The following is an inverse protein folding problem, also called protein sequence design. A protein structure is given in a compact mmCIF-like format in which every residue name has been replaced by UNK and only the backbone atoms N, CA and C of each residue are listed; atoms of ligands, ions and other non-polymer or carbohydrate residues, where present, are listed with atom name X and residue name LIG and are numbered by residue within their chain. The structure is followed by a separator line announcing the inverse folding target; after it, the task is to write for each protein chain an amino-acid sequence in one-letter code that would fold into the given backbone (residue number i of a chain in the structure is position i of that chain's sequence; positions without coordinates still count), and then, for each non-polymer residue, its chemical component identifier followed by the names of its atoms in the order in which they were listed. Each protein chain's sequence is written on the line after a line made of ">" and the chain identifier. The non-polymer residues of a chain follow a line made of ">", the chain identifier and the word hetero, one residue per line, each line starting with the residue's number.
data_IF_456061074584
#
_entry.id   IF_456061074584
#
_cell.length_a   1.000
_cell.length_b   1.000
_cell.length_c   1.000
_cell.angle_alpha   90.00
_cell.angle_beta   90.00
_cell.angle_gamma   90.00
#
_symmetry.space_group_name_H-M   'P 1'
#
loop_
_entity.id
_entity.type
_entity.pdbx_description
1 polymer ?
#
# COMPACT_ATOMS: atom_id res chain seq x y z
N UNK A 1 -40.07 33.86 -35.64
CA UNK A 1 -40.10 32.27 -35.15
C UNK A 1 -39.96 32.81 -33.84
N UNK A 2 -40.94 32.06 -33.08
CA UNK A 2 -40.81 32.00 -31.40
C UNK A 2 -40.19 31.11 -30.63
N UNK A 3 -39.38 31.86 -29.72
CA UNK A 3 -39.23 30.96 -28.56
C UNK A 3 -37.75 30.81 -27.86
N UNK A 4 -37.78 32.36 -26.62
CA UNK A 4 -36.79 32.35 -25.78
C UNK A 4 -37.66 31.06 -24.22
N UNK A 5 -36.65 30.12 -24.07
CA UNK A 5 -36.60 30.82 -22.65
C UNK A 5 -34.73 30.80 -22.18
N UNK A 6 -34.12 31.33 -21.81
CA UNK A 6 -34.13 31.39 -19.75
C UNK A 6 -33.72 29.90 -19.75
N UNK A 7 -32.62 29.87 -19.05
CA UNK A 7 -31.55 30.24 -17.94
C UNK A 7 -30.61 29.01 -17.59
N UNK A 8 -29.44 29.39 -17.42
CA UNK A 8 -28.63 30.02 -16.00
C UNK A 8 -27.23 29.93 -16.77
N UNK A 9 -26.92 31.19 -16.55
CA UNK A 9 -25.58 32.16 -15.97
C UNK A 9 -24.37 31.29 -16.37
N UNK A 10 -23.31 32.07 -17.16
CA UNK A 10 -21.92 32.31 -16.92
C UNK A 10 -21.38 32.43 -15.83
N UNK A 11 -20.09 32.74 -15.35
CA UNK A 11 -19.06 33.12 -15.95
C UNK A 11 -17.27 32.43 -15.79
N UNK A 12 -16.82 32.25 -16.81
CA UNK A 12 -14.99 33.06 -16.78
C UNK A 12 -14.27 32.82 -15.40
N UNK A 13 -13.05 32.08 -15.90
CA UNK A 13 -12.00 31.93 -15.95
C UNK A 13 -11.08 31.40 -16.30
N UNK A 14 -10.63 31.89 -17.92
CA UNK A 14 -10.06 30.93 -18.29
C UNK A 14 -8.63 31.33 -18.37
N UNK A 15 -7.47 30.43 -18.77
CA UNK A 15 -5.94 30.30 -19.00
C UNK A 15 -5.57 30.20 -17.88
N UNK A 16 -5.02 28.79 -17.80
CA UNK A 16 -2.96 28.40 -17.48
C UNK A 16 -3.21 27.37 -18.25
N UNK A 17 -3.90 26.96 -19.50
CA UNK A 17 -2.70 26.60 -20.74
C UNK A 17 -1.67 26.64 -20.62
N UNK A 18 -0.57 26.02 -19.61
CA UNK A 18 0.65 25.42 -19.70
C UNK A 18 0.69 24.46 -21.05
N UNK A 19 0.91 24.84 -22.10
CA UNK A 19 1.43 23.38 -23.02
C UNK A 19 2.77 23.25 -22.71
N UNK A 20 2.37 21.42 -22.92
CA UNK A 20 3.49 20.65 -23.11
C UNK A 20 4.83 20.84 -23.56
N UNK A 21 5.87 20.17 -22.54
CA UNK A 21 6.67 19.70 -22.98
C UNK A 21 7.17 18.63 -22.64
N UNK A 22 7.14 16.89 -23.14
CA UNK A 22 7.53 15.53 -23.28
C UNK A 22 7.91 15.56 -21.84
N UNK A 23 6.62 14.65 -21.04
CA UNK A 23 7.54 13.33 -20.18
C UNK A 23 6.62 12.39 -20.61
N UNK A 24 6.43 11.88 -21.37
CA UNK A 24 5.72 10.14 -22.10
C UNK A 24 6.67 9.45 -21.79
N UNK A 25 6.54 9.10 -20.35
CA UNK A 25 7.50 7.92 -19.89
C UNK A 25 7.49 7.73 -18.12
N UNK A 26 6.93 9.03 -17.72
CA UNK A 26 6.96 8.28 -16.20
C UNK A 26 6.17 8.17 -14.96
N UNK A 27 4.88 8.41 -16.00
CA UNK A 27 3.09 8.44 -14.86
C UNK A 27 3.39 6.66 -14.55
N UNK A 28 4.04 5.60 -15.40
CA UNK A 28 3.27 4.30 -15.16
C UNK A 28 4.28 3.77 -13.50
N UNK A 29 4.98 4.42 -13.11
CA UNK A 29 6.27 4.23 -12.24
C UNK A 29 5.75 4.66 -11.18
N UNK A 30 5.05 5.57 -10.30
CA UNK A 30 4.24 5.88 -9.48
C UNK A 30 2.89 5.87 -9.38
N UNK A 31 2.32 5.21 -9.92
CA UNK A 31 0.90 4.30 -9.92
C UNK A 31 1.33 3.06 -9.34
N UNK A 32 2.27 2.30 -9.98
CA UNK A 32 3.00 0.97 -9.56
C UNK A 32 3.56 0.99 -8.24
N UNK A 33 4.22 1.76 -8.05
CA UNK A 33 5.07 2.09 -6.88
C UNK A 33 4.03 2.14 -5.56
N UNK A 34 2.82 2.79 -5.97
CA UNK A 34 1.48 3.41 -4.64
C UNK A 34 0.80 2.62 -4.86
N UNK A 35 0.67 1.18 -5.60
CA UNK A 35 -0.42 0.17 -5.81
C UNK A 35 0.47 -1.10 -4.70
N UNK A 36 1.79 -0.99 -5.20
CA UNK A 36 2.95 -1.64 -4.27
C UNK A 36 2.88 -1.01 -3.11
N UNK A 37 3.43 -0.74 -1.63
CA UNK A 37 3.30 -0.01 -1.00
C UNK A 37 1.71 -0.18 -0.25
N UNK A 38 0.23 0.04 -0.65
CA UNK A 38 -0.85 0.46 -0.18
C UNK A 38 -1.00 -1.23 0.06
N UNK A 39 -1.06 -2.12 -0.66
CA UNK A 39 -1.05 -3.76 -0.59
C UNK A 39 -0.05 -4.27 0.09
N UNK A 40 1.07 -4.05 0.51
CA UNK A 40 1.99 -4.43 1.73
C UNK A 40 1.45 -3.75 2.86
N UNK A 41 1.24 -2.32 3.16
CA UNK A 41 0.29 -1.87 4.36
C UNK A 41 -0.82 -2.83 4.57
N UNK A 42 -1.32 -2.87 4.01
CA UNK A 42 -3.02 -4.02 3.82
C UNK A 42 -2.33 -4.72 4.39
N UNK A 43 -1.54 -5.51 3.75
CA UNK A 43 -1.30 -7.20 4.03
C UNK A 43 -0.96 -7.04 5.93
N UNK A 44 0.17 -5.93 5.61
CA UNK A 44 0.88 -5.32 7.19
C UNK A 44 -0.79 -5.50 8.32
N UNK A 45 -1.83 -4.64 8.18
CA UNK A 45 -2.97 -4.33 8.76
C UNK A 45 -3.98 -5.49 9.12
N UNK A 46 -4.09 -6.24 8.31
CA UNK A 46 -4.49 -7.81 8.28
C UNK A 46 -3.78 -8.53 9.21
N UNK A 47 -2.27 -8.71 9.27
CA UNK A 47 -1.15 -9.16 10.03
C UNK A 47 -1.15 -9.08 11.34
N UNK A 48 -0.90 -7.42 11.39
CA UNK A 48 -1.48 -6.91 12.85
C UNK A 48 -2.52 -7.30 13.72
N UNK A 49 -3.63 -7.30 12.81
CA UNK A 49 -5.08 -7.34 13.63
C UNK A 49 -4.86 -8.87 14.33
N UNK A 50 -4.68 -9.12 13.46
CA UNK A 50 -4.32 -10.94 13.97
C UNK A 50 -3.54 -11.15 14.90
N UNK A 51 -2.35 -10.61 15.28
CA UNK A 51 -1.08 -10.64 15.73
C UNK A 51 -1.63 -9.83 17.47
N UNK A 52 -2.15 -8.90 17.10
CA UNK A 52 -2.81 -8.34 18.40
C UNK A 52 -3.44 -8.90 19.20
N UNK A 53 -4.48 -9.51 18.60
CA UNK A 53 -5.68 -10.76 18.73
C UNK A 53 -5.21 -11.49 19.35
N UNK A 54 -4.24 -11.72 19.55
CA UNK A 54 -3.34 -13.52 19.89
C UNK A 54 -2.53 -12.92 21.34
N UNK A 55 -1.53 -12.14 20.74
CA UNK A 55 -1.53 -11.14 22.06
C UNK A 55 -2.00 -10.87 23.09
N UNK A 56 -2.92 -10.17 22.73
CA UNK A 56 -3.61 -9.85 23.94
C UNK A 56 -4.57 -10.62 24.62
N UNK A 57 -4.76 -11.84 24.11
CA UNK A 57 -5.19 -13.09 24.59
C UNK A 57 -4.09 -13.80 25.77
N UNK A 58 -3.18 -14.04 25.43
CA UNK A 58 -1.94 -14.82 25.98
C UNK A 58 -1.24 -13.75 27.27
N UNK A 59 -0.89 -12.52 26.82
CA UNK A 59 -0.42 -11.56 27.76
C UNK A 59 -1.49 -10.28 28.39
N UNK A 60 -2.47 -11.54 28.90
CA UNK A 60 -3.91 -10.68 29.64
C UNK A 60 -3.04 -8.90 30.27
N UNK A 61 -3.71 -8.29 30.86
CA UNK A 61 -3.47 -7.15 31.69
C UNK A 61 -2.10 -6.96 31.56
N UNK A 62 -1.54 -6.88 30.71
CA UNK A 62 -0.40 -6.81 30.38
C UNK A 62 -0.05 -5.05 29.66
N UNK A 63 0.92 -4.13 29.24
CA UNK A 63 1.33 -3.51 28.51
C UNK A 63 1.89 -4.07 27.25
N UNK A 64 1.39 -3.77 26.17
CA UNK A 64 1.89 -4.39 24.80
C UNK A 64 2.08 -3.78 23.95
N UNK A 65 3.48 -3.15 23.49
CA UNK A 65 4.14 -2.64 22.64
C UNK A 65 4.93 -3.04 22.11
N UNK A 66 4.67 -3.39 20.76
CA UNK A 66 5.75 -4.06 19.40
C UNK A 66 5.70 -2.97 18.03
N UNK A 67 6.21 -3.55 17.28
CA UNK A 67 6.56 -2.87 16.25
C UNK A 67 5.75 -4.01 14.99
N UNK A 68 4.75 -4.49 14.15
CA UNK A 68 4.10 -5.04 13.86
C UNK A 68 4.60 -5.39 12.38
N UNK A 69 4.97 -4.12 11.99
CA UNK A 69 5.39 -3.83 10.42
C UNK A 69 7.07 -4.29 10.65
N UNK A 70 7.54 -3.97 11.74
CA UNK A 70 9.27 -4.84 11.72
C UNK A 70 9.08 -6.19 11.65
N UNK A 71 8.12 -6.55 12.46
CA UNK A 71 8.23 -8.58 13.00
C UNK A 71 7.59 -9.10 11.02
N UNK A 72 6.81 -8.14 10.85
CA UNK A 72 6.21 -8.13 9.24
C UNK A 72 7.10 -8.42 8.15
N UNK A 73 8.09 -7.45 7.97
CA UNK A 73 9.19 -7.00 7.23
C UNK A 73 10.34 -8.55 7.86
N UNK A 74 10.42 -8.61 8.82
CA UNK A 74 11.51 -9.44 8.78
C UNK A 74 10.56 -11.07 8.82
N UNK A 75 9.77 -11.22 9.06
CA UNK A 75 9.04 -12.57 8.27
C UNK A 75 8.79 -12.61 6.75
N UNK A 76 8.50 -11.72 6.49
CA UNK A 76 8.47 -11.50 4.62
C UNK A 76 10.04 -12.02 3.96
N UNK A 77 11.12 -11.55 4.84
CA UNK A 77 12.25 -11.55 4.75
C UNK A 77 12.97 -13.41 4.62
N UNK A 78 12.10 -13.72 5.92
CA UNK A 78 12.24 -15.29 6.02
C UNK A 78 11.92 -15.99 4.92
N UNK A 79 10.82 -16.01 5.00
CA UNK A 79 9.39 -16.52 3.39
C UNK A 79 10.37 -16.59 2.22
N UNK A 80 11.19 -15.82 1.86
CA UNK A 80 11.91 -15.63 0.67
C UNK A 80 13.25 -16.67 0.63
N UNK A 81 13.54 -17.23 2.08
CA UNK A 81 14.19 -18.60 1.97
C UNK A 81 13.90 -19.40 2.58
N UNK A 82 12.15 -19.34 2.68
CA UNK A 82 11.54 -20.84 2.96
C UNK A 82 11.21 -21.44 2.04
N UNK A 83 11.02 -23.15 2.12
CA UNK A 83 10.29 -23.67 0.81
C UNK A 83 9.08 -24.73 1.31
N UNK A 84 8.80 -24.83 -0.16
CA UNK A 84 7.22 -26.06 0.63
C UNK A 84 6.25 -25.46 1.54
N UNK A 85 6.40 -26.39 2.22
CA UNK A 85 4.89 -25.80 3.39
C UNK A 85 5.30 -24.91 3.98
N UNK A 86 6.47 -25.34 4.48
CA UNK A 86 7.03 -23.83 5.39
C UNK A 86 6.58 -21.88 4.60
N UNK A 87 6.77 -21.93 3.00
CA UNK A 87 6.77 -20.89 2.84
C UNK A 87 5.28 -20.42 2.49
N UNK A 88 4.61 -21.75 2.16
CA UNK A 88 2.98 -21.54 2.24
C UNK A 88 2.11 -21.25 3.31
N UNK A 89 2.58 -21.68 4.96
CA UNK A 89 2.09 -21.20 5.97
C UNK A 89 2.26 -19.93 6.24
N UNK A 90 3.59 -19.18 5.75
CA UNK A 90 3.98 -17.78 6.12
C UNK A 90 3.70 -17.31 5.05
N UNK A 91 3.40 -17.29 3.44
CA UNK A 91 2.46 -16.46 2.65
C UNK A 91 0.99 -16.30 3.51
N UNK A 92 0.57 -17.33 3.08
CA UNK A 92 -0.71 -17.42 4.19
C UNK A 92 -0.80 -16.46 5.57
N UNK A 93 0.12 -16.56 6.03
CA UNK A 93 0.13 -16.06 7.63
C UNK A 93 0.24 -14.42 7.52
N UNK A 94 1.10 -13.67 6.66
CA UNK A 94 1.59 -12.61 6.76
C UNK A 94 0.49 -11.86 5.42
N UNK A 95 -0.64 -12.76 4.97
CA UNK A 95 -1.51 -12.08 3.59
C UNK A 95 -0.51 -11.53 2.62
N UNK A 96 0.56 -12.13 1.91
CA UNK A 96 1.31 -11.77 1.21
C UNK A 96 0.57 -12.59 -0.65
N UNK A 97 1.08 -10.85 -1.11
CA UNK A 97 0.45 -11.21 -2.82
C UNK A 97 1.63 -11.71 -3.45
N UNK A 98 2.14 -13.16 -3.45
CA UNK A 98 3.35 -13.13 -4.68
C UNK A 98 4.91 -12.94 -4.19
N UNK A 99 5.75 -13.54 -3.54
CA UNK A 99 6.99 -13.68 -3.10
C UNK A 99 8.19 -12.26 -3.67
N UNK A 100 7.35 -12.37 -5.40
CA UNK A 100 8.60 -11.62 -5.89
C UNK A 100 8.53 -10.30 -5.73
N UNK A 101 7.04 -9.71 -5.65
CA UNK A 101 6.87 -8.36 -5.78
C UNK A 101 7.40 -7.76 -4.44
N UNK A 102 7.77 -8.36 -2.78
CA UNK A 102 7.65 -7.56 -1.72
C UNK A 102 9.48 -7.01 -1.38
N UNK A 103 10.40 -7.27 -2.11
CA UNK A 103 11.38 -6.98 -2.06
C UNK A 103 11.37 -5.27 -2.26
N UNK A 104 10.72 -4.96 -3.52
CA UNK A 104 10.49 -3.76 -4.24
C UNK A 104 9.34 -2.88 -3.15
N UNK A 105 8.84 -3.38 -2.63
CA UNK A 105 7.33 -2.82 -1.94
C UNK A 105 8.40 -2.34 -0.48
N UNK A 106 8.84 -2.94 0.56
CA UNK A 106 9.56 -2.63 1.66
C UNK A 106 10.99 -2.18 1.37
N UNK A 107 11.78 -1.96 -0.10
CA UNK A 107 12.66 -0.98 -0.17
C UNK A 107 11.76 0.13 -0.66
N UNK A 108 10.94 0.22 -0.91
CA UNK A 108 10.10 1.54 -1.15
C UNK A 108 9.82 2.52 0.23
N UNK A 109 9.32 1.25 1.05
CA UNK A 109 8.36 1.67 2.58
C UNK A 109 9.73 2.30 3.44
N UNK A 110 11.18 1.53 3.48
CA UNK A 110 12.33 1.73 4.06
C UNK A 110 12.89 3.31 3.56
N UNK A 111 12.77 3.47 1.85
CA UNK A 111 12.90 4.84 1.26
C UNK A 111 12.34 6.38 1.37
N UNK A 112 11.18 5.51 2.09
CA UNK A 112 9.90 6.73 2.45
C UNK A 112 9.78 7.28 3.27
N UNK A 113 10.84 6.67 4.67
CA UNK A 113 11.16 6.93 5.88
C UNK A 113 12.33 7.47 6.25
N UNK A 114 13.28 7.65 5.11
CA UNK A 114 14.58 8.41 5.49
C UNK A 114 13.87 9.81 4.61
#
# INVERSE_FOLDING_TARGET
>A
MKLSPNFIETPIFPRLLIICFGFIGGASTIEKMTESFVREAEACRVFSSSFYKILGKELKDSNIVSSPLSVHVLLSYLTHGARGRTAEEMINCLSISGIEQWQFGYKNLISSLN
#
